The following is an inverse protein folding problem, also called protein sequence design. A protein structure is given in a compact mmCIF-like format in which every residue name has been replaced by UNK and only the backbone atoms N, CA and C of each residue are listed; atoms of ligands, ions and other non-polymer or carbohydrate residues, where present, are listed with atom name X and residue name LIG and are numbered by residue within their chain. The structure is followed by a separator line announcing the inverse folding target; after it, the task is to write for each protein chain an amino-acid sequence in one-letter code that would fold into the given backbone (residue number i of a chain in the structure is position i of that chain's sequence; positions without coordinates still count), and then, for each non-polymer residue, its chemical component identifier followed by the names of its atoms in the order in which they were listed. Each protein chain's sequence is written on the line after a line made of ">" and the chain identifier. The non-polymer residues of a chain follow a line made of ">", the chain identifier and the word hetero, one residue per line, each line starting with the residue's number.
data_IF_596821045291
#
_entry.id   IF_596821045291
#
_cell.length_a   1.000
_cell.length_b   1.000
_cell.length_c   1.000
_cell.angle_alpha   90.00
_cell.angle_beta   90.00
_cell.angle_gamma   90.00
#
_symmetry.space_group_name_H-M   'P 1'
#
loop_
_entity.id
_entity.type
_entity.pdbx_description
1 polymer ?
#
# COMPACT_ATOMS: atom_id res chain seq x y z
N UNK A 1 -12.55 -10.60 -0.04
CA UNK A 1 -11.42 -10.41 0.19
C UNK A 1 -10.10 -10.52 -0.54
N UNK A 2 -9.40 -9.02 -1.18
CA UNK A 2 -8.55 -9.45 -1.96
C UNK A 2 -7.13 -9.80 -1.56
N UNK A 3 -7.03 -11.14 -1.56
CA UNK A 3 -5.44 -11.17 -1.23
C UNK A 3 -4.37 -10.25 -2.11
N UNK A 4 -3.37 -10.06 -0.81
CA UNK A 4 -2.37 -9.38 -1.42
C UNK A 4 -1.20 -10.16 -1.09
N UNK A 5 -0.46 -10.29 -2.34
CA UNK A 5 0.57 -10.93 -2.67
C UNK A 5 1.95 -9.81 -2.14
N UNK A 6 2.85 -10.22 -1.28
CA UNK A 6 4.03 -10.04 -0.84
C UNK A 6 5.02 -9.04 -2.21
N UNK A 7 5.02 -9.90 -2.88
CA UNK A 7 5.84 -10.17 -4.02
C UNK A 7 5.41 -8.63 -5.10
N UNK A 8 4.12 -8.51 -5.42
CA UNK A 8 3.23 -7.27 -5.90
C UNK A 8 3.75 -6.25 -4.98
N UNK A 9 3.59 -6.29 -3.69
CA UNK A 9 3.60 -4.80 -2.82
C UNK A 9 5.29 -4.32 -3.07
N UNK A 10 6.15 -5.21 -3.09
CA UNK A 10 7.61 -5.22 -3.25
C UNK A 10 7.78 -4.80 -4.49
N UNK A 11 7.28 -5.20 -5.79
CA UNK A 11 7.12 -4.31 -6.84
C UNK A 11 6.65 -3.10 -7.23
N UNK A 12 5.25 -3.08 -6.59
CA UNK A 12 4.49 -1.30 -6.54
C UNK A 12 5.81 -0.74 -6.06
N UNK A 13 6.03 -0.56 -4.42
CA UNK A 13 7.49 -0.23 -4.29
C UNK A 13 7.87 0.50 -4.56
N UNK A 14 8.53 -0.55 -5.14
CA UNK A 14 10.09 -0.01 -6.11
C UNK A 14 9.82 0.69 -7.40
N UNK A 15 8.61 0.62 -8.17
CA UNK A 15 7.99 1.21 -9.19
C UNK A 15 7.74 3.03 -8.55
N UNK A 16 7.05 2.84 -7.40
CA UNK A 16 6.85 4.31 -6.74
C UNK A 16 8.01 4.52 -6.34
N UNK A 17 8.68 4.55 -5.73
CA UNK A 17 10.32 4.92 -5.64
C UNK A 17 10.63 5.75 -6.96
N UNK A 18 10.57 5.21 -7.91
CA UNK A 18 11.39 5.95 -9.22
C UNK A 18 10.96 6.81 -9.60
N UNK A 19 9.60 6.94 -9.12
CA UNK A 19 8.60 8.20 -9.85
C UNK A 19 8.19 9.18 -8.72
N UNK A 20 8.46 9.04 -7.10
CA UNK A 20 8.23 9.87 -6.00
C UNK A 20 9.57 9.92 -5.02
N UNK A 21 9.79 10.92 -4.30
CA UNK A 21 10.63 10.51 -3.05
C UNK A 21 9.81 10.31 -1.71
N UNK A 22 8.50 10.34 -1.91
CA UNK A 22 7.47 10.55 -0.96
C UNK A 22 6.35 9.49 -1.00
N UNK A 23 5.92 8.47 -0.43
CA UNK A 23 5.17 7.47 -0.72
C UNK A 23 4.43 7.51 0.83
N UNK A 24 2.91 6.91 0.54
CA UNK A 24 2.01 7.29 1.65
C UNK A 24 1.28 5.62 1.10
N UNK A 25 1.63 4.57 2.45
CA UNK A 25 1.05 3.85 2.56
C UNK A 25 -0.05 3.37 3.42
N UNK A 26 -0.90 3.41 3.03
CA UNK A 26 -2.43 3.22 3.50
C UNK A 26 -3.18 1.31 3.71
N UNK A 27 -3.17 1.24 4.80
CA UNK A 27 -3.32 -0.24 5.93
C UNK A 27 -4.73 -0.25 5.86
N UNK A 28 -5.69 -1.21 5.35
CA UNK A 28 -6.78 -1.30 5.97
C UNK A 28 -7.10 -3.38 5.97
N UNK A 29 -6.22 -3.60 6.72
CA UNK A 29 -6.45 -5.24 6.55
C UNK A 29 -6.49 -5.91 8.15
N UNK A 30 -7.04 -7.49 8.47
CA UNK A 30 -6.83 -8.23 8.84
C UNK A 30 -6.09 -8.72 8.97
N UNK A 31 -4.89 -8.47 8.27
CA UNK A 31 -3.23 -9.14 8.68
C UNK A 31 -3.63 -10.50 7.58
N UNK A 32 -2.80 -11.43 7.59
CA UNK A 32 -2.97 -12.86 7.44
C UNK A 32 -1.48 -13.44 7.20
N UNK A 33 -0.66 -14.22 5.98
CA UNK A 33 0.14 -15.00 6.32
C UNK A 33 1.47 -14.40 6.84
N UNK A 34 2.37 -15.15 7.72
CA UNK A 34 3.24 -14.51 8.72
C UNK A 34 4.64 -13.88 7.54
N UNK A 35 4.56 -14.99 7.31
CA UNK A 35 6.19 -14.55 6.11
C UNK A 35 6.04 -13.80 5.11
N UNK A 36 4.75 -13.60 4.01
CA UNK A 36 4.27 -12.71 3.21
C UNK A 36 4.72 -11.30 4.04
N UNK A 37 3.82 -11.36 5.48
CA UNK A 37 3.71 -10.08 6.17
C UNK A 37 5.20 -9.05 6.44
N UNK A 38 5.89 -10.52 6.66
CA UNK A 38 7.62 -10.09 6.71
C UNK A 38 8.22 -9.14 5.52
N UNK A 39 8.43 -10.22 4.52
CA UNK A 39 8.46 -9.32 3.37
C UNK A 39 7.72 -8.43 2.92
N UNK A 40 6.66 -7.89 3.21
CA UNK A 40 6.50 -6.64 3.17
C UNK A 40 7.19 -5.83 4.12
N UNK A 41 6.97 -6.04 5.52
CA UNK A 41 8.28 -5.08 6.43
C UNK A 41 9.18 -5.05 5.80
N UNK A 42 9.91 -5.98 5.65
CA UNK A 42 11.50 -5.68 5.44
C UNK A 42 11.55 -4.45 3.78
N UNK A 43 10.44 -4.97 3.10
CA UNK A 43 10.74 -4.23 1.96
C UNK A 43 10.32 -2.35 1.96
N UNK A 44 9.03 -2.30 2.94
CA UNK A 44 9.04 -1.00 3.52
C UNK A 44 10.16 -0.51 4.49
N UNK A 45 10.67 -1.10 5.14
CA UNK A 45 11.36 -1.16 6.29
C UNK A 45 12.94 -0.66 6.03
N UNK A 46 13.46 -1.31 4.36
CA UNK A 46 14.74 -0.98 4.23
C UNK A 46 14.60 0.36 2.47
N UNK A 47 13.25 0.43 2.41
CA UNK A 47 13.15 1.89 1.20
C UNK A 47 13.77 3.19 1.68
N UNK A 48 14.36 3.37 0.94
CA UNK A 48 14.98 4.85 0.67
C UNK A 48 13.91 6.02 0.84
N UNK A 49 12.97 5.62 0.43
CA UNK A 49 12.04 6.76 0.17
C UNK A 49 11.12 7.49 1.62
N UNK A 50 10.31 8.43 1.18
CA UNK A 50 9.92 9.34 2.25
C UNK A 50 8.84 8.58 2.97
N UNK A 51 8.48 7.26 3.38
CA UNK A 51 7.54 6.50 4.11
C UNK A 51 6.49 7.07 5.19
N UNK A 52 5.60 6.99 4.85
CA UNK A 52 4.75 7.64 5.90
C UNK A 52 3.31 6.12 5.74
N UNK A 53 2.77 5.74 7.34
CA UNK A 53 2.05 4.60 6.68
C UNK A 53 0.71 5.58 7.62
N UNK A 54 -0.69 4.87 7.31
CA UNK A 54 -1.71 5.20 7.40
C UNK A 54 -2.88 4.33 7.67
N UNK A 55 -3.30 4.14 8.94
CA UNK A 55 -4.52 2.93 9.05
C UNK A 55 -5.75 3.86 9.10
N UNK A 56 -6.47 3.33 8.00
CA UNK A 56 -7.27 3.97 7.77
C UNK A 56 -9.09 3.66 8.23
N UNK A 57 -8.87 2.19 8.39
CA UNK A 57 -9.86 1.55 9.41
C UNK A 57 -9.78 0.32 10.04
N UNK A 58 -8.46 -0.89 9.79
CA UNK A 58 -7.97 -1.61 10.65
C UNK A 58 -6.73 -1.74 9.91
N UNK A 59 -5.74 -2.62 11.26
CA UNK A 59 -4.59 -2.71 11.02
C UNK A 59 -4.30 -4.29 11.89
N UNK A 60 -4.52 -5.37 11.88
CA UNK A 60 -4.92 -6.35 13.00
C UNK A 60 -3.93 -7.40 12.43
N UNK A 61 -3.03 -8.39 13.62
CA UNK A 61 -2.59 -9.45 13.33
C UNK A 61 -1.22 -9.21 12.57
N UNK A 62 -0.81 -9.73 11.96
CA UNK A 62 0.64 -9.41 10.80
C UNK A 62 0.26 -7.87 10.19
N UNK A 63 -1.06 -7.10 9.99
CA UNK A 63 -0.85 -5.99 9.51
C UNK A 63 -0.72 -5.24 10.50
N UNK A 64 -0.55 -5.23 11.68
CA UNK A 64 -0.18 -4.14 12.73
C UNK A 64 1.12 -4.79 12.73
N UNK A 65 1.90 -5.78 12.71
CA UNK A 65 3.43 -5.25 12.32
C UNK A 65 3.76 -4.89 11.24
N UNK A 66 3.15 -4.83 9.96
CA UNK A 66 3.65 -4.02 8.53
C UNK A 66 3.79 -2.94 9.10
N UNK A 67 2.68 -1.98 10.02
CA UNK A 67 2.54 -0.77 10.44
C UNK A 67 3.58 -0.20 11.07
N UNK A 68 4.15 -0.75 11.70
CA UNK A 68 5.42 -0.88 12.91
C UNK A 68 6.96 -0.63 11.30
N UNK A 69 6.88 -0.71 10.77
CA UNK A 69 7.88 -1.00 9.88
C UNK A 69 9.28 -0.33 10.01
N UNK A 70 9.18 0.86 11.44
CA UNK A 70 9.92 2.00 11.68
C UNK A 70 9.67 3.06 10.86
N UNK A 71 8.70 3.34 9.91
CA UNK A 71 8.23 4.27 9.48
C UNK A 71 6.74 5.18 10.24
N UNK A 72 7.10 6.12 9.92
CA UNK A 72 5.89 7.43 11.05
C UNK A 72 4.54 6.40 10.55
N UNK A 73 3.92 6.14 11.69
CA UNK A 73 2.44 5.66 11.79
C UNK A 73 1.80 6.65 12.01
N UNK A 74 0.33 6.77 11.00
CA UNK A 74 -0.71 8.17 11.78
C UNK A 74 -2.31 7.18 11.34
N UNK A 75 -2.96 6.90 12.60
CA UNK A 75 -4.09 6.33 12.48
C UNK A 75 -5.41 6.94 12.04
N UNK A 76 -6.67 6.79 11.41
CA UNK A 76 -8.04 7.16 11.60
C UNK A 76 -8.64 7.38 12.87
N UNK A 77 -9.14 8.32 13.73
CA UNK A 77 -9.69 8.43 14.73
C UNK A 77 -10.44 6.97 15.02
N UNK A 78 -11.28 6.43 14.32
CA UNK A 78 -12.05 5.31 14.22
C UNK A 78 -11.37 4.51 13.49
N UNK A 79 -10.21 3.88 13.35
CA UNK A 79 -9.57 2.90 12.88
C UNK A 79 -8.99 2.41 14.26
N UNK A 80 -9.03 0.70 14.10
CA UNK A 80 -8.36 0.07 15.32
C UNK A 80 -7.05 -0.86 14.92
N UNK A 81 -6.48 -0.74 16.25
CA UNK A 81 -4.81 -1.96 15.83
C UNK A 81 -5.51 -3.36 16.72
N UNK A 82 -5.05 -4.30 16.36
CA UNK A 82 -4.83 -5.40 16.94
C UNK A 82 -3.78 -6.34 17.07
N UNK A 83 -3.59 -7.08 18.33
CA UNK A 83 -2.55 -7.35 17.81
C UNK A 83 -2.67 -8.89 18.93
N UNK A 84 -2.29 -10.03 18.88
CA UNK A 84 -2.25 -11.25 19.11
C UNK A 84 -1.07 -12.27 19.10
N UNK A 85 -1.18 -13.21 19.62
CA UNK A 85 -0.16 -14.52 19.82
C UNK A 85 -0.18 -15.32 18.42
N UNK A 86 0.88 -15.71 17.81
CA UNK A 86 1.11 -16.42 16.56
C UNK A 86 -0.15 -17.63 16.75
N UNK A 87 -0.84 -17.17 15.64
CA UNK A 87 -2.01 -18.33 15.25
C UNK A 87 -1.14 -19.46 13.63
N UNK A 88 -1.38 -20.69 14.09
CA UNK A 88 -1.63 -21.38 12.97
C UNK A 88 -2.13 -22.85 13.68
N UNK A 89 -1.58 -23.66 12.81
CA UNK A 89 -2.42 -25.39 12.91
C UNK A 89 -1.41 -26.22 12.18
N UNK A 90 -1.14 -27.73 12.27
CA UNK A 90 -0.91 -28.36 11.71
C UNK A 90 -1.32 -29.73 12.04
N UNK A 91 -1.17 -30.59 11.08
CA UNK A 91 -1.59 -31.98 11.00
C UNK A 91 0.09 -33.22 10.74
N UNK A 92 -0.29 -33.85 11.82
CA UNK A 92 0.63 -34.88 11.67
C UNK A 92 0.96 -35.76 13.43
N UNK A 93 2.26 -36.37 13.18
CA UNK A 93 2.27 -37.72 14.26
C UNK A 93 3.04 -36.57 15.54
N UNK A 94 3.68 -36.60 16.31
CA UNK A 94 4.04 -35.94 17.74
C UNK A 94 5.44 -35.15 17.20
N UNK A 95 6.02 -35.85 16.12
CA UNK A 95 6.89 -35.08 16.09
C UNK A 95 6.90 -33.52 15.04
N UNK A 96 5.49 -34.31 14.16
CA UNK A 96 4.93 -32.96 13.37
C UNK A 96 4.53 -31.58 14.29
N UNK A 97 3.60 -32.11 14.81
CA UNK A 97 3.17 -31.16 16.69
C UNK A 97 4.39 -30.23 17.13
N UNK A 98 5.11 -31.04 17.50
CA UNK A 98 6.13 -30.53 17.87
C UNK A 98 6.95 -29.20 17.58
N UNK A 99 7.50 -29.81 16.21
CA UNK A 99 8.37 -28.65 14.62
C UNK A 99 7.43 -27.73 15.04
N UNK A 100 6.00 -28.01 14.94
CA UNK A 100 5.14 -26.76 14.67
C UNK A 100 4.83 -26.16 15.83
N UNK A 101 4.40 -26.48 16.91
CA UNK A 101 4.77 -25.60 18.35
C UNK A 101 6.54 -24.82 17.91
N UNK A 102 7.45 -25.56 18.36
CA UNK A 102 8.93 -24.24 17.72
C UNK A 102 9.00 -23.66 16.87
N UNK A 103 8.11 -23.73 15.90
CA UNK A 103 7.81 -22.68 14.94
C UNK A 103 7.11 -21.64 15.24
N UNK A 104 6.16 -21.74 15.73
CA UNK A 104 5.03 -20.38 16.06
C UNK A 104 6.22 -20.08 17.38
N UNK A 105 6.46 -20.66 18.43
CA UNK A 105 7.52 -19.69 19.46
C UNK A 105 8.51 -18.90 18.52
N UNK A 106 9.50 -19.91 17.55
CA UNK A 106 10.55 -19.17 16.86
C UNK A 106 10.01 -17.45 15.70
N UNK A 107 8.76 -17.47 15.50
CA UNK A 107 7.71 -16.43 15.07
C UNK A 107 7.38 -15.47 15.97
N UNK A 108 6.76 -15.83 17.10
CA UNK A 108 6.55 -14.93 18.55
C UNK A 108 7.36 -14.31 18.81
N UNK A 109 8.75 -14.88 18.62
CA UNK A 109 10.18 -14.01 19.04
C UNK A 109 10.27 -13.31 18.03
N UNK A 110 10.56 -13.39 16.77
CA UNK A 110 10.82 -12.61 15.83
C UNK A 110 9.22 -10.87 15.46
N UNK A 111 8.44 -11.20 15.65
CA UNK A 111 7.54 -10.40 15.81
C UNK A 111 7.51 -9.82 17.74
N UNK A 112 7.72 -10.33 18.22
CA UNK A 112 7.67 -9.49 20.13
C UNK A 112 8.84 -8.66 19.54
N UNK A 113 10.10 -8.78 19.19
CA UNK A 113 11.21 -8.09 18.89
C UNK A 113 10.74 -6.56 17.66
N UNK A 114 9.90 -6.60 17.12
CA UNK A 114 9.15 -5.46 16.55
C UNK A 114 8.62 -4.62 17.70
N UNK A 115 7.37 -5.42 18.01
CA UNK A 115 6.77 -4.31 19.20
C UNK A 115 8.02 -3.83 20.33
N UNK A 116 8.62 -4.98 21.13
CA UNK A 116 9.76 -4.47 21.63
C UNK A 116 10.61 -3.18 21.38
N UNK A 117 10.89 -3.39 19.99
CA UNK A 117 11.84 -1.50 19.19
C UNK A 117 11.19 -0.78 19.31
N UNK A 118 9.57 -0.96 18.65
CA UNK A 118 8.58 -0.13 19.18
C UNK A 118 8.06 1.08 19.91
N UNK A 119 8.24 -0.07 21.22
CA UNK A 119 7.90 0.21 22.44
C UNK A 119 8.46 0.30 23.55
N UNK A 120 10.05 0.30 22.94
CA UNK A 120 10.83 0.04 24.66
C UNK A 120 10.59 -0.89 25.57
N UNK A 121 10.00 -1.64 25.38
CA UNK A 121 9.66 -2.78 25.84
C UNK A 121 10.85 -3.99 25.69
N UNK A 122 10.58 -5.26 26.58
CA UNK A 122 11.60 -6.29 26.59
C UNK A 122 10.72 -7.19 25.45
N UNK A 123 11.09 -7.96 24.80
CA UNK A 123 10.53 -8.95 24.19
C UNK A 123 9.68 -10.16 25.03
N UNK A 124 10.13 -10.17 26.50
CA UNK A 124 9.00 -10.68 26.81
C UNK A 124 8.18 -10.13 27.42
N UNK A 125 8.42 -8.97 28.34
CA UNK A 125 7.14 -8.15 28.35
C UNK A 125 5.56 -8.20 27.54
N UNK A 126 6.21 -7.79 26.08
CA UNK A 126 5.52 -8.03 24.76
C UNK A 126 5.28 -9.13 24.55
N UNK A 127 5.81 -10.12 24.81
CA UNK A 127 5.30 -11.61 24.83
C UNK A 127 3.72 -11.87 25.82
N UNK A 128 4.34 -11.39 27.55
CA UNK A 128 3.35 -11.49 28.26
C UNK A 128 2.11 -10.55 28.13
N UNK A 129 2.53 -9.27 27.40
CA UNK A 129 1.03 -8.16 27.67
C UNK A 129 0.70 -8.78 26.12
N UNK A 130 0.65 -9.05 24.98
CA UNK A 130 0.44 -9.03 24.07
C UNK A 130 0.21 -10.67 23.29
N UNK A 131 1.22 -11.54 23.32
CA UNK A 131 0.98 -13.03 23.08
C UNK A 131 0.32 -13.53 24.24
N UNK A 132 -0.22 -13.69 24.91
CA UNK A 132 -0.94 -14.15 26.18
C UNK A 132 -2.49 -15.16 25.91
N UNK A 133 -2.52 -15.44 24.02
CA UNK A 133 -3.76 -16.17 23.84
C UNK A 133 -4.69 -15.14 23.63
N UNK A 134 -5.13 -14.18 23.77
CA UNK A 134 -6.03 -13.43 23.58
C UNK A 134 -5.57 -11.76 22.70
N UNK A 135 -7.00 -11.42 22.23
CA UNK A 135 -7.08 -10.61 20.99
C UNK A 135 -6.68 -9.45 21.66
N UNK A 136 -6.05 -8.60 21.77
CA UNK A 136 -5.37 -7.02 22.05
C UNK A 136 -6.01 -6.25 21.25
N UNK A 137 -7.71 -5.54 21.25
CA UNK A 137 -8.08 -4.30 20.21
C UNK A 137 -7.46 -2.94 20.89
N UNK A 138 -6.69 -2.27 20.31
CA UNK A 138 -6.47 -0.81 20.57
C UNK A 138 -7.55 0.08 19.66
N UNK A 139 -7.92 1.23 20.62
CA UNK A 139 -8.77 1.97 19.52
C UNK A 139 -7.44 3.28 19.03
N UNK A 140 -7.60 4.21 18.30
CA UNK A 140 -6.23 5.51 17.67
C UNK A 140 -5.60 5.88 19.24
N UNK A 141 -6.60 6.10 20.24
CA UNK A 141 -6.21 7.07 21.18
C UNK A 141 -5.09 6.18 22.08
N UNK A 142 -5.90 5.04 22.58
CA UNK A 142 -4.94 3.90 22.92
C UNK A 142 -3.72 3.68 22.17
N UNK A 143 -3.39 3.09 21.40
CA UNK A 143 -2.59 3.12 20.16
C UNK A 143 -1.36 4.15 20.46
N UNK A 144 -2.11 5.43 20.11
CA UNK A 144 -1.08 6.70 20.64
C UNK A 144 -0.48 7.09 21.40
N UNK A 145 -1.68 6.40 23.64
CA UNK A 145 -1.09 6.66 24.40
C UNK A 145 0.00 5.34 24.57
N UNK A 146 -0.04 4.24 23.79
CA UNK A 146 1.09 2.92 24.45
C UNK A 146 2.11 3.34 23.32
N UNK A 147 1.62 4.29 22.51
CA UNK A 147 3.10 4.64 21.97
C UNK A 147 3.31 3.56 20.19
N UNK A 148 2.51 3.19 20.32
CA UNK A 148 2.13 2.42 18.70
C UNK A 148 2.09 3.24 17.66
N UNK A 149 1.58 4.36 17.97
CA UNK A 149 1.69 5.06 16.67
C UNK A 149 1.71 6.38 17.17
N UNK A 150 2.36 7.41 16.29
CA UNK A 150 3.01 8.84 16.19
C UNK A 150 2.04 9.99 16.44
N UNK A 151 0.47 9.45 15.43
CA UNK A 151 -0.42 10.55 15.61
C UNK A 151 -1.94 9.94 15.07
N UNK A 152 -2.76 11.20 14.97
CA UNK A 152 -4.58 10.50 14.73
C UNK A 152 -4.47 11.54 13.43
N UNK A 153 -4.83 11.21 12.13
CA UNK A 153 -4.44 12.07 11.27
C UNK A 153 -5.99 12.53 10.96
N UNK A 154 -6.69 12.91 12.10
CA UNK A 154 -8.73 12.89 11.74
C UNK A 154 -9.15 13.62 12.84
N UNK A 155 -8.02 13.56 14.24
CA UNK A 155 -8.43 13.88 15.47
C UNK A 155 -8.91 14.98 15.54
N UNK A 156 -9.51 16.32 14.25
CA UNK A 156 -9.84 17.38 14.32
C UNK A 156 -11.05 17.09 14.41
N UNK A 157 -12.16 17.00 15.24
CA UNK A 157 -13.59 17.24 14.27
C UNK A 157 -13.69 18.27 12.94
N UNK A 158 -14.80 17.65 12.15
CA UNK A 158 -15.47 18.48 11.10
C UNK A 158 -15.84 19.71 12.27
N UNK A 159 -15.26 20.75 12.01
CA UNK A 159 -16.77 22.15 12.34
C UNK A 159 -18.08 21.87 11.72
N UNK A 160 -18.87 21.99 12.84
CA UNK A 160 -20.54 21.19 13.39
C UNK A 160 -21.13 22.32 12.46
N UNK A 161 -20.46 23.61 11.58
CA UNK A 161 -21.18 24.01 10.86
C UNK A 161 -20.10 23.92 9.31
N UNK A 162 -19.61 22.78 8.96
CA UNK A 162 -19.10 22.71 7.40
C UNK A 162 -19.96 22.68 6.74
N UNK A 163 -20.17 22.67 5.93
CA UNK A 163 -20.84 22.22 4.30
C UNK A 163 -20.89 21.05 3.59
N UNK A 164 -21.38 20.43 3.40
CA UNK A 164 -21.19 19.25 3.05
C UNK A 164 -19.81 19.22 1.40
N UNK A 165 -20.01 19.97 0.96
CA UNK A 165 -18.76 20.39 0.03
C UNK A 165 -17.38 20.41 0.94
N UNK A 166 -17.54 21.22 2.02
CA UNK A 166 -16.17 21.50 2.77
C UNK A 166 -15.57 20.74 3.38
N UNK A 167 -16.39 19.18 3.90
CA UNK A 167 -16.60 17.89 4.66
C UNK A 167 -15.99 17.12 3.35
N UNK A 168 -17.08 16.97 2.33
CA UNK A 168 -16.15 16.22 1.17
C UNK A 168 -14.79 16.84 0.57
N UNK A 169 -14.88 18.19 0.83
CA UNK A 169 -12.98 18.74 0.23
C UNK A 169 -12.05 18.06 1.64
N UNK A 170 -12.40 18.07 2.99
CA UNK A 170 -11.70 17.81 3.92
C UNK A 170 -11.47 16.47 3.88
N UNK A 171 -12.20 15.65 3.76
CA UNK A 171 -12.17 14.27 3.37
C UNK A 171 -11.45 14.08 2.32
N UNK A 172 -11.36 14.09 0.83
CA UNK A 172 -10.49 14.56 -0.43
C UNK A 172 -9.21 14.82 -0.15
N UNK A 173 -8.87 16.00 0.97
CA UNK A 173 -7.75 16.70 0.93
C UNK A 173 -6.79 15.44 1.93
N UNK A 174 -7.55 14.58 2.92
CA UNK A 174 -7.27 13.55 3.03
C UNK A 174 -6.30 12.51 2.45
N UNK A 175 -7.12 12.26 1.36
CA UNK A 175 -7.24 11.00 0.80
C UNK A 175 -6.51 11.52 -0.44
N UNK A 176 -5.49 12.64 -1.31
CA UNK A 176 -5.19 13.37 -2.39
C UNK A 176 -4.30 13.56 -1.38
N UNK A 177 -2.65 13.34 -1.85
CA UNK A 177 -1.32 14.03 -1.49
C UNK A 177 -1.85 15.42 -1.16
N UNK A 178 -0.96 16.05 0.47
CA UNK A 178 -0.48 17.68 0.23
C UNK A 178 -0.69 18.20 -1.01
N UNK A 179 -1.38 18.42 -1.47
CA UNK A 179 -1.16 19.26 -3.00
C UNK A 179 -0.45 19.72 -2.74
N UNK A 180 0.98 20.06 -3.06
CA UNK A 180 2.28 20.49 -3.76
C UNK A 180 2.03 22.12 -3.73
N UNK A 181 1.73 23.09 -2.68
CA UNK A 181 1.60 23.91 -2.63
C UNK A 181 1.43 24.76 -3.96
N UNK A 182 -0.13 24.85 -4.49
CA UNK A 182 -0.68 25.76 -5.57
C UNK A 182 -0.23 26.85 -5.27
N UNK A 183 -0.61 27.09 -4.65
CA UNK A 183 -0.01 29.07 -3.77
C UNK A 183 0.98 29.56 -3.94
N UNK A 184 2.32 28.54 -3.69
CA UNK A 184 3.40 28.74 -3.53
C UNK A 184 4.14 28.11 -5.00
N UNK A 185 3.29 28.17 -5.88
CA UNK A 185 3.84 27.56 -7.31
C UNK A 185 4.04 28.68 -8.39
N UNK A 186 5.46 28.79 -8.28
CA UNK A 186 5.77 30.12 -9.49
C UNK A 186 5.16 29.86 -10.75
N UNK A 187 3.95 29.82 -11.15
CA UNK A 187 3.45 29.80 -12.70
C UNK A 187 4.61 30.56 -13.87
N UNK A 188 4.92 31.07 -13.67
CA UNK A 188 6.23 31.39 -14.53
C UNK A 188 7.24 30.43 -14.71
N UNK A 189 7.48 29.53 -14.04
CA UNK A 189 8.41 28.52 -14.28
C UNK A 189 7.70 27.64 -14.38
N UNK A 190 6.60 27.59 -14.22
CA UNK A 190 5.77 26.09 -14.71
C UNK A 190 5.87 26.23 -16.49
N UNK A 191 5.34 27.82 -16.58
CA UNK A 191 5.72 27.72 -17.88
C UNK A 191 6.47 27.93 -19.18
N UNK A 192 8.05 28.06 -18.13
CA UNK A 192 9.29 27.20 -19.04
C UNK A 192 9.22 25.96 -19.30
N UNK A 193 8.49 24.73 -18.79
CA UNK A 193 8.34 23.77 -19.05
C UNK A 193 7.72 22.94 -20.06
N UNK A 194 8.00 21.87 -20.84
CA UNK A 194 6.82 21.22 -21.62
C UNK A 194 6.14 20.69 -20.39
N UNK A 195 4.33 20.31 -20.92
CA UNK A 195 3.86 20.61 -21.99
C UNK A 195 3.37 22.42 -21.77
N UNK A 196 3.44 22.88 -20.76
CA UNK A 196 3.32 24.36 -20.49
C UNK A 196 3.65 25.67 -21.00
N UNK A 197 4.67 25.58 -22.22
CA UNK A 197 5.37 26.40 -22.88
C UNK A 197 4.65 27.10 -23.57
N UNK A 198 2.96 26.67 -24.27
CA UNK A 198 2.24 27.10 -24.97
C UNK A 198 1.24 27.60 -24.36
N UNK A 199 0.66 27.89 -23.17
CA UNK A 199 -0.42 28.05 -22.29
C UNK A 199 -0.21 29.97 -21.98
N UNK A 200 -1.29 30.70 -23.22
CA UNK A 200 -1.59 32.22 -23.21
C UNK A 200 -1.29 32.77 -21.37
N UNK A 201 -2.37 32.07 -20.64
CA UNK A 201 -2.32 32.43 -19.40
C UNK A 201 -2.34 31.39 -18.45
N UNK A 202 -2.57 32.05 -17.44
CA UNK A 202 -2.15 31.20 -15.90
C UNK A 202 -3.60 30.14 -15.88
N UNK A 203 -4.89 30.62 -16.31
CA UNK A 203 -5.73 29.58 -16.82
C UNK A 203 -5.66 28.63 -17.12
N UNK A 204 -5.07 28.94 -18.79
CA UNK A 204 -4.51 27.84 -19.67
C UNK A 204 -3.74 26.64 -18.65
N UNK A 205 -2.71 27.18 -18.01
CA UNK A 205 -1.54 26.70 -17.18
C UNK A 205 -2.60 25.51 -16.42
N UNK A 206 -3.28 26.01 -15.91
CA UNK A 206 -4.15 25.41 -14.64
C UNK A 206 -5.37 24.19 -15.33
N UNK A 207 -6.19 24.52 -16.50
CA UNK A 207 -6.63 23.89 -16.77
C UNK A 207 -5.93 22.22 -17.67
N UNK A 208 -4.74 22.72 -18.05
CA UNK A 208 -4.10 21.57 -18.95
C UNK A 208 -3.32 20.89 -17.83
N UNK A 209 -3.49 21.50 -16.42
CA UNK A 209 -2.91 20.72 -15.65
C UNK A 209 -4.20 19.48 -14.74
N UNK A 210 -5.14 20.15 -14.57
CA UNK A 210 -6.49 19.27 -14.15
C UNK A 210 -6.67 18.46 -15.51
N UNK A 211 -6.10 18.25 -16.97
CA UNK A 211 -6.07 17.94 -17.97
C UNK A 211 -5.33 16.30 -17.71
N UNK A 212 -3.82 17.00 -17.54
CA UNK A 212 -3.17 15.53 -17.62
C UNK A 212 -3.58 15.23 -16.01
N UNK A 213 -3.92 15.78 -15.12
CA UNK A 213 -4.22 14.81 -14.00
C UNK A 213 -4.93 13.51 -14.27
N UNK A 214 -6.45 14.11 -14.84
CA UNK A 214 -7.30 13.43 -15.42
C UNK A 214 -6.89 11.94 -16.21
N UNK A 215 -6.07 12.41 -16.94
CA UNK A 215 -5.39 11.57 -17.71
C UNK A 215 -4.42 10.65 -17.10
N UNK A 216 -3.83 11.25 -15.95
CA UNK A 216 -2.35 10.42 -15.37
C UNK A 216 -3.84 9.44 -14.06
N UNK A 217 -4.80 9.53 -13.75
CA UNK A 217 -5.63 8.77 -13.48
C UNK A 217 -6.26 7.88 -14.37
N UNK A 218 -6.23 7.90 -15.69
CA UNK A 218 -6.94 6.57 -16.46
C UNK A 218 -5.43 5.55 -16.49
N UNK A 219 -4.23 6.04 -15.96
CA UNK A 219 -2.94 5.00 -16.14
C UNK A 219 -3.12 3.77 -16.00
N UNK A 220 -3.68 3.48 -14.44
CA UNK A 220 -4.20 2.23 -13.81
C UNK A 220 -4.93 1.78 -14.46
N UNK A 221 -6.06 2.04 -14.72
CA UNK A 221 -7.05 1.63 -15.55
C UNK A 221 -6.50 0.84 -16.83
N UNK A 222 -6.05 1.44 -17.74
CA UNK A 222 -5.18 1.47 -19.01
C UNK A 222 -4.39 0.13 -18.93
N UNK A 223 -3.47 0.06 -18.00
CA UNK A 223 -2.31 -1.11 -17.33
C UNK A 223 -2.80 -2.14 -16.85
N UNK A 224 -3.92 -2.26 -16.18
CA UNK A 224 -4.94 -3.54 -15.85
C UNK A 224 -5.41 -3.81 -16.87
N UNK A 225 -6.42 -3.48 -18.28
CA UNK A 225 -6.95 -4.15 -18.82
C UNK A 225 -5.31 -4.43 -20.25
N UNK A 226 -4.25 -3.81 -20.53
CA UNK A 226 -3.40 -3.94 -20.82
C UNK A 226 -2.55 -5.50 -20.22
N UNK A 227 -2.67 -5.60 -19.41
CA UNK A 227 -2.18 -6.91 -18.50
C UNK A 227 -3.36 -7.68 -18.77
N UNK A 228 -4.59 -7.16 -18.78
CA UNK A 228 -5.37 -8.98 -18.89
C UNK A 228 -5.65 -9.06 -20.49
N UNK A 229 -5.76 -8.22 -20.95
CA UNK A 229 -5.24 -8.35 -22.59
C UNK A 229 -4.10 -9.30 -23.30
N UNK A 230 -2.68 -8.76 -22.29
CA UNK A 230 -2.02 -10.16 -22.71
C UNK A 230 -1.98 -11.00 -22.03
N UNK A 231 -2.75 -11.56 -20.76
CA UNK A 231 -2.87 -12.90 -20.77
C UNK A 231 -3.86 -13.57 -21.61
N UNK A 232 -4.99 -12.78 -22.01
CA UNK A 232 -5.75 -13.63 -23.05
C UNK A 232 -4.71 -13.38 -24.52
N UNK A 233 -4.11 -12.80 -25.00
CA UNK A 233 -2.93 -13.26 -25.84
C UNK A 233 -2.40 -14.55 -25.73
N UNK A 234 -1.67 -14.68 -24.75
CA UNK A 234 -0.67 -15.60 -24.30
C UNK A 234 -1.56 -16.68 -24.33
N UNK A 235 -3.11 -16.51 -23.91
CA UNK A 235 -3.95 -17.99 -23.56
C UNK A 235 -4.14 -18.38 -24.91
N UNK A 236 -4.75 -17.24 -26.23
CA UNK A 236 -4.86 -17.64 -27.44
C UNK A 236 -3.73 -18.17 -28.25
N UNK A 237 -2.40 -17.73 -27.87
CA UNK A 237 -1.27 -18.40 -28.79
C UNK A 237 -0.86 -19.55 -28.37
N UNK A 238 -0.92 -20.25 -26.68
CA UNK A 238 -1.06 -21.52 -26.44
C UNK A 238 -1.50 -22.55 -26.79
N UNK A 239 -3.35 -21.85 -27.12
CA UNK A 239 -4.26 -23.11 -27.82
C UNK A 239 -3.94 -22.87 -29.40
N UNK A 240 -3.01 -22.14 -29.90
CA UNK A 240 -2.98 -22.02 -31.50
C UNK A 240 -2.25 -23.19 -31.99
N UNK A 241 -2.72 -24.55 -32.52
CA UNK A 241 -1.80 -25.03 -33.30
C UNK A 241 -0.60 -24.43 -33.72
N UNK A 242 0.66 -24.97 -33.69
CA UNK A 242 1.88 -24.35 -34.77
C UNK A 242 1.68 -24.04 -36.11
N UNK A 243 1.07 -24.51 -36.71
CA UNK A 243 0.88 -24.87 -38.21
C UNK A 243 0.22 -23.55 -38.12
N UNK A 244 -1.13 -23.08 -37.47
CA UNK A 244 -1.70 -22.19 -37.71
C UNK A 244 -1.20 -20.94 -37.32
N UNK A 245 -0.49 -20.95 -36.32
CA UNK A 245 0.74 -19.46 -36.09
C UNK A 245 1.37 -19.72 -37.45
N UNK A 246 2.21 -20.61 -37.91
CA UNK A 246 2.79 -20.32 -39.18
C UNK A 246 2.30 -19.44 -40.52
N UNK A 247 0.79 -20.20 -40.99
CA UNK A 247 0.15 -19.49 -41.62
C UNK A 247 -0.58 -18.52 -41.54
N UNK A 248 -1.01 -17.87 -40.51
CA UNK A 248 -1.15 -16.22 -40.06
C UNK A 248 0.19 -15.19 -40.21
N UNK A 249 1.05 -16.17 -39.79
CA UNK A 249 2.59 -15.11 -39.88
C UNK A 249 2.59 -15.18 -41.58
N UNK A 250 2.63 -16.22 -42.36
CA UNK A 250 2.74 -15.35 -43.88
C UNK A 250 1.59 -14.73 -44.52
N UNK A 251 0.42 -14.72 -44.01
CA UNK A 251 -0.84 -14.29 -44.46
C UNK A 251 -0.33 -12.29 -43.96
N UNK A 252 0.22 -12.30 -42.87
CA UNK A 252 0.58 -10.74 -42.26
C UNK A 252 1.37 -10.74 -43.11
N UNK A 253 2.61 -11.37 -43.29
CA UNK A 253 4.10 -10.95 -44.00
C UNK A 253 3.23 -10.97 -45.77
N UNK A 254 2.70 -11.37 -46.44
CA UNK A 254 1.82 -11.03 -47.59
C UNK A 254 1.35 -9.49 -47.49
N UNK A 255 0.21 -9.44 -46.96
CA UNK A 255 -0.52 -8.37 -46.51
C UNK A 255 -0.12 -7.06 -46.71
N UNK A 256 1.58 -7.09 -45.67
CA UNK A 256 2.11 -6.00 -45.28
C UNK A 256 3.58 -5.71 -46.42
N UNK A 257 3.56 -6.41 -47.84
CA UNK A 257 4.22 -6.72 -49.07
C UNK A 257 2.89 -5.81 -50.20
N UNK A 258 1.78 -6.28 -50.16
CA UNK A 258 1.04 -5.41 -51.08
C UNK A 258 0.30 -3.99 -50.58
N UNK A 259 0.70 -3.10 -49.44
CA UNK A 259 0.23 -2.06 -49.11
C UNK A 259 1.46 -0.96 -49.02
#
# INVERSE_FOLDING_TARGET
>A
YTEVQSGRIAQELMEAERVSRRIHVRINSNGGEVYSGIAIFNALRHSQADIRIYVDGIAASMASVIALCGKPVEMSKYARLMLHSVSGGCYGNKQDLQRCMEEIESLEGSLSEIYAERLGMSKEEVKQTYFDGEDHWLTAKEALDLGFIDDIYDADPVPADSTPAQIYTLFNNRLVEPQTNRENMNLKDVKKRPPFKDCASDVDVFRLMDQLEEEAGKVPILTNENTDLKAKVTTYEDKAQPEDLAARKQLLDAAEQDG
#
